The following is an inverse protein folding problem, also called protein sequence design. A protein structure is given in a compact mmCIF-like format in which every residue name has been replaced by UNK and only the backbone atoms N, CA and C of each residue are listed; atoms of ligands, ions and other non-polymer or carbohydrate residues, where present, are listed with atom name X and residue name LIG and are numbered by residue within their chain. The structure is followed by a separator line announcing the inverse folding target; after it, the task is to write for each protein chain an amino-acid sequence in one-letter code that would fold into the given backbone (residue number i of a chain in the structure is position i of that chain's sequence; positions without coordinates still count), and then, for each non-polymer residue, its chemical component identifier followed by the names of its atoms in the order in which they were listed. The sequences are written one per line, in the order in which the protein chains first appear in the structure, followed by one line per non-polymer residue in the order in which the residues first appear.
data_IF_222551878694
#
_entry.id   IF_222551878694
#
_cell.length_a   1.000
_cell.length_b   1.000
_cell.length_c   1.000
_cell.angle_alpha   90.00
_cell.angle_beta   90.00
_cell.angle_gamma   90.00
#
_symmetry.space_group_name_H-M   'P 1'
#
loop_
_entity.id
_entity.type
_entity.pdbx_description
1 polymer ?
#
# COMPACT_ATOMS: atom_id res chain seq x y z
N UNK A 1 12.17 -7.68 -18.07
CA UNK A 1 10.90 -8.04 -17.41
C UNK A 1 9.25 -7.63 -17.42
N UNK A 2 8.47 -7.71 -18.23
CA UNK A 2 7.00 -7.16 -18.61
C UNK A 2 6.31 -6.97 -17.43
N UNK A 3 6.17 -5.46 -17.11
CA UNK A 3 5.36 -5.37 -16.54
C UNK A 3 4.42 -5.10 -16.33
N UNK A 4 3.30 -5.25 -15.74
CA UNK A 4 1.21 -5.38 -16.12
C UNK A 4 0.92 -4.49 -14.60
N UNK A 5 -0.03 -3.48 -14.99
CA UNK A 5 -0.56 -2.68 -13.91
C UNK A 5 -2.20 -3.16 -14.00
N UNK A 6 -2.00 -3.98 -12.85
CA UNK A 6 -3.82 -4.34 -12.57
C UNK A 6 -4.52 -3.35 -11.73
N UNK A 7 -5.52 -2.49 -12.30
CA UNK A 7 -6.42 -1.90 -11.60
C UNK A 7 -8.03 -2.48 -12.40
N UNK A 8 -8.90 -1.17 -11.15
CA UNK A 8 -10.24 -1.69 -11.26
C UNK A 8 -11.14 -0.71 -10.10
N UNK A 9 -12.58 -1.19 -10.26
CA UNK A 9 -13.28 -0.52 -8.91
C UNK A 9 -13.21 -1.11 -7.95
N UNK A 10 -13.74 -0.78 -6.79
CA UNK A 10 -13.80 -1.43 -5.49
C UNK A 10 -15.19 -2.91 -6.28
N UNK A 11 -15.13 -3.98 -5.47
CA UNK A 11 -15.31 -5.21 -5.64
C UNK A 11 -15.29 -5.81 -7.38
N UNK A 12 -14.33 -5.53 -8.18
CA UNK A 12 -14.20 -5.55 -9.50
C UNK A 12 -12.99 -7.21 -9.45
N UNK A 13 -12.84 -7.50 -8.62
CA UNK A 13 -11.95 -9.08 -8.06
C UNK A 13 -10.30 -8.53 -8.59
N UNK A 14 -10.01 -7.89 -8.67
CA UNK A 14 -8.50 -7.20 -9.07
C UNK A 14 -7.50 -8.85 -7.90
N UNK A 15 -8.20 -8.64 -6.52
CA UNK A 15 -7.82 -9.18 -5.63
C UNK A 15 -7.61 -10.51 -5.80
N UNK A 16 -8.26 -11.05 -6.35
CA UNK A 16 -8.35 -12.49 -7.06
C UNK A 16 -7.69 -12.93 -8.59
N UNK A 17 -7.53 -11.81 -9.28
CA UNK A 17 -7.19 -12.25 -10.40
C UNK A 17 -5.21 -11.90 -9.79
N UNK A 18 -5.11 -10.88 -8.70
CA UNK A 18 -3.40 -11.11 -8.27
C UNK A 18 -3.12 -12.26 -7.49
N UNK A 19 -3.89 -13.08 -7.28
CA UNK A 19 -3.78 -14.29 -6.23
C UNK A 19 -3.26 -15.53 -7.34
N UNK A 20 -4.25 -15.33 -8.37
CA UNK A 20 -4.26 -16.46 -9.59
C UNK A 20 -2.42 -15.88 -10.43
N UNK A 21 -2.36 -14.96 -9.77
CA UNK A 21 -0.79 -15.12 -10.76
C UNK A 21 0.16 -15.60 -9.54
N UNK A 22 0.46 -14.81 -8.38
CA UNK A 22 0.89 -15.44 -7.12
C UNK A 22 1.04 -16.61 -7.10
N UNK A 23 0.17 -17.81 -7.63
CA UNK A 23 0.10 -18.89 -8.22
C UNK A 23 0.92 -19.57 -8.81
N UNK A 24 1.92 -18.95 -9.69
CA UNK A 24 2.65 -18.77 -11.09
C UNK A 24 3.77 -18.93 -10.70
N UNK A 25 5.00 -19.74 -10.86
CA UNK A 25 6.48 -19.63 -10.75
C UNK A 25 7.10 -18.57 -11.19
N UNK A 26 6.30 -18.18 -12.42
CA UNK A 26 7.08 -16.93 -13.46
C UNK A 26 6.95 -15.65 -13.15
N UNK A 27 6.01 -15.43 -11.74
CA UNK A 27 5.73 -14.54 -11.65
C UNK A 27 5.88 -13.67 -10.24
N UNK A 28 6.02 -12.39 -10.16
CA UNK A 28 5.76 -11.94 -8.80
C UNK A 28 4.74 -10.18 -8.68
N UNK A 29 3.87 -10.18 -7.62
CA UNK A 29 3.10 -9.82 -7.39
C UNK A 29 3.56 -8.06 -6.39
N UNK A 30 3.22 -6.99 -6.90
CA UNK A 30 3.55 -6.00 -6.01
C UNK A 30 2.45 -5.31 -5.82
N UNK A 31 1.60 -5.71 -4.16
CA UNK A 31 0.31 -4.88 -4.13
C UNK A 31 0.63 -3.71 -3.12
N UNK A 32 0.47 -2.29 -3.97
CA UNK A 32 1.09 -1.32 -3.70
C UNK A 32 -0.28 -0.84 -2.63
N UNK A 33 -1.41 -1.24 -2.08
CA UNK A 33 -1.88 -1.15 -1.51
C UNK A 33 -1.23 -1.58 0.19
N UNK A 34 -0.67 -2.78 0.26
CA UNK A 34 -0.17 -2.93 1.27
C UNK A 34 1.14 -2.65 1.60
N UNK A 35 2.00 -2.32 0.13
CA UNK A 35 3.54 -1.41 0.61
C UNK A 35 3.21 -0.19 1.23
N UNK A 36 2.23 0.81 0.88
CA UNK A 36 1.48 1.81 1.19
C UNK A 36 1.26 2.17 3.15
N UNK A 37 0.20 0.70 2.98
CA UNK A 37 0.59 0.74 5.04
C UNK A 37 1.75 0.22 5.51
N UNK A 38 2.64 -0.61 4.79
CA UNK A 38 3.71 -1.08 5.73
C UNK A 38 4.63 0.58 6.15
N UNK A 39 5.09 1.04 4.55
CA UNK A 39 5.54 2.81 4.88
C UNK A 39 4.87 3.59 5.83
N UNK A 40 3.41 3.75 6.02
CA UNK A 40 2.99 4.51 6.56
C UNK A 40 2.82 4.24 8.20
N UNK A 41 3.27 2.88 8.27
CA UNK A 41 3.62 2.36 9.69
C UNK A 41 4.78 2.67 10.38
N UNK A 42 5.65 2.17 9.21
CA UNK A 42 7.29 1.84 9.98
C UNK A 42 8.37 3.18 9.60
N UNK A 43 7.92 4.30 8.81
CA UNK A 43 8.71 4.92 8.30
C UNK A 43 8.15 6.42 9.05
N UNK A 44 9.30 7.00 9.85
CA UNK A 44 9.55 8.27 10.92
C UNK A 44 9.16 9.18 9.86
N UNK A 45 10.10 9.22 8.90
CA UNK A 45 10.10 10.50 7.77
C UNK A 45 8.78 10.72 7.60
N UNK A 46 8.48 9.70 6.50
CA UNK A 46 6.98 9.44 6.20
C UNK A 46 5.85 10.20 7.34
N UNK A 47 5.86 9.91 8.49
CA UNK A 47 5.09 10.35 9.58
C UNK A 47 5.44 11.64 9.91
N UNK A 48 6.59 11.96 9.96
CA UNK A 48 6.71 13.54 10.13
C UNK A 48 6.09 14.34 9.07
N UNK A 49 6.56 14.00 7.72
CA UNK A 49 6.18 14.70 6.54
C UNK A 49 4.26 15.08 6.48
N UNK A 50 3.63 13.64 7.29
CA UNK A 50 2.20 14.07 7.11
C UNK A 50 2.02 14.63 8.72
N UNK A 51 2.71 14.58 9.42
CA UNK A 51 2.05 15.83 10.81
C UNK A 51 2.51 17.25 10.04
N UNK A 52 3.52 17.14 9.15
CA UNK A 52 3.77 19.00 9.16
C UNK A 52 2.55 19.59 8.08
N UNK A 53 2.17 18.43 7.55
CA UNK A 53 1.54 18.63 6.32
C UNK A 53 0.16 18.92 6.73
N UNK A 54 -0.23 17.78 7.53
CA UNK A 54 -2.17 17.79 7.98
C UNK A 54 -2.13 18.24 9.28
N UNK A 55 -1.28 18.64 10.09
CA UNK A 55 -1.06 18.95 11.53
C UNK A 55 -0.60 17.61 12.71
N UNK A 56 -0.85 18.33 13.69
CA UNK A 56 0.20 16.97 14.58
C UNK A 56 -1.14 15.78 15.17
N UNK A 57 -2.47 16.11 14.64
CA UNK A 57 -3.49 14.91 15.06
C UNK A 57 -3.64 14.18 13.82
N UNK A 58 -2.73 14.31 13.50
CA UNK A 58 -2.56 13.36 12.24
C UNK A 58 -2.15 12.05 12.14
N UNK A 59 -1.18 12.21 13.71
CA UNK A 59 -0.76 11.12 13.88
C UNK A 59 -0.72 11.02 15.62
N UNK A 60 -1.11 10.01 16.43
CA UNK A 60 -1.75 9.69 17.35
C UNK A 60 -0.66 8.66 17.83
N UNK A 61 -0.08 8.93 18.66
CA UNK A 61 0.90 7.74 19.94
C UNK A 61 2.10 7.20 18.74
N UNK A 62 2.86 7.79 17.63
CA UNK A 62 3.36 8.01 16.84
C UNK A 62 2.78 6.87 15.66
N UNK A 63 1.83 6.36 15.82
CA UNK A 63 0.95 5.66 14.56
C UNK A 63 0.23 6.95 13.73
N UNK A 64 -0.11 6.49 12.23
CA UNK A 64 -1.08 7.60 11.47
C UNK A 64 -2.63 7.36 12.07
N UNK A 65 -3.36 8.25 12.05
CA UNK A 65 -4.38 8.46 12.55
C UNK A 65 -5.28 9.20 11.44
N UNK A 66 -5.76 7.37 11.08
CA UNK A 66 -7.21 7.34 10.04
C UNK A 66 -8.24 7.42 10.15
#
# INVERSE_FOLDING_TARGET
MLTIGISGKIGSGKSLLSSFFLEREDSYVVDCEKLASKLMEGDSEILKKIQKTFGEESVVNGMLNR
#
